data_IF_359993815481
#
_entry.id   IF_359993815481
#
_cell.length_a   1.000
_cell.length_b   1.000
_cell.length_c   1.000
_cell.angle_alpha   90.00
_cell.angle_beta   90.00
_cell.angle_gamma   90.00
#
_symmetry.space_group_name_H-M   'P 1'
#
loop_
_entity.id
_entity.type
_entity.pdbx_description
1 polymer ?
#
# COMPACT_ATOMS: atom_id res chain seq x y z
N UNK A 1 37.07 11.01 -27.24
CA UNK A 1 35.56 11.54 -27.37
C UNK A 1 35.59 12.31 -28.30
N UNK A 2 36.55 11.94 -29.43
CA UNK A 2 36.55 12.99 -30.92
C UNK A 2 35.57 12.81 -32.02
N UNK A 3 34.93 11.83 -31.97
CA UNK A 3 34.65 11.45 -33.37
C UNK A 3 32.77 12.99 -33.86
N UNK A 4 32.55 12.92 -32.90
CA UNK A 4 31.29 14.07 -32.54
C UNK A 4 31.54 15.68 -32.87
N UNK A 5 32.67 15.88 -32.38
CA UNK A 5 33.27 17.07 -32.69
C UNK A 5 34.04 17.24 -33.90
N UNK A 6 34.79 16.31 -34.36
CA UNK A 6 35.18 16.28 -35.74
C UNK A 6 34.03 16.35 -36.55
N UNK A 7 32.87 15.64 -36.86
CA UNK A 7 31.86 16.01 -37.43
C UNK A 7 31.19 17.09 -37.35
N UNK A 8 31.49 17.70 -36.39
CA UNK A 8 30.68 19.41 -36.27
C UNK A 8 31.70 20.49 -36.63
N UNK A 9 33.27 20.03 -37.27
CA UNK A 9 34.13 20.95 -37.77
C UNK A 9 34.04 20.95 -39.15
N UNK A 10 32.87 20.44 -39.53
CA UNK A 10 32.69 20.35 -41.39
C UNK A 10 31.70 20.99 -41.17
N UNK A 11 30.85 21.25 -40.11
CA UNK A 11 29.77 22.14 -40.41
C UNK A 11 30.23 23.88 -40.77
N UNK A 12 29.17 24.81 -41.11
CA UNK A 12 29.33 26.01 -41.31
C UNK A 12 28.92 26.30 -39.82
N UNK A 13 29.31 27.00 -38.87
CA UNK A 13 29.51 27.76 -37.37
C UNK A 13 29.87 26.79 -36.74
N UNK A 14 30.63 26.25 -36.78
CA UNK A 14 31.54 25.19 -35.67
C UNK A 14 31.16 25.76 -34.50
N UNK A 15 32.20 26.61 -34.06
CA UNK A 15 32.12 27.31 -33.04
C UNK A 15 30.93 27.48 -31.96
N UNK A 16 29.84 27.84 -32.50
CA UNK A 16 28.43 28.14 -32.21
C UNK A 16 27.95 26.96 -31.94
N UNK A 17 27.94 25.82 -33.08
CA UNK A 17 27.16 24.59 -32.13
C UNK A 17 27.73 23.36 -31.59
N UNK A 18 29.37 23.65 -31.70
CA UNK A 18 30.26 22.80 -30.77
C UNK A 18 29.64 23.51 -29.23
N UNK A 19 29.97 24.79 -29.22
CA UNK A 19 29.50 25.27 -27.66
C UNK A 19 27.92 24.76 -27.47
N UNK A 20 27.25 24.68 -28.40
CA UNK A 20 25.88 24.56 -27.96
C UNK A 20 25.80 22.86 -27.83
N UNK A 21 26.34 21.89 -28.33
CA UNK A 21 26.55 20.98 -28.39
C UNK A 21 26.85 20.42 -26.84
N UNK A 22 28.11 21.01 -26.11
CA UNK A 22 28.51 21.15 -24.92
C UNK A 22 27.88 21.16 -23.70
N UNK A 23 26.70 22.42 -24.25
CA UNK A 23 25.60 22.90 -23.09
C UNK A 23 24.93 21.42 -23.17
N UNK A 24 24.27 21.10 -24.37
CA UNK A 24 23.41 20.06 -24.46
C UNK A 24 24.24 18.68 -23.52
N UNK A 25 24.63 18.43 -23.62
CA UNK A 25 25.72 17.17 -23.14
C UNK A 25 25.57 17.57 -21.35
N UNK A 26 25.98 18.76 -21.15
CA UNK A 26 25.87 18.99 -20.11
C UNK A 26 24.45 18.75 -19.12
N UNK A 27 23.71 19.48 -19.47
CA UNK A 27 22.04 19.24 -18.95
C UNK A 27 22.15 17.68 -19.28
N UNK A 28 22.04 16.80 -20.47
CA UNK A 28 21.77 15.38 -19.92
C UNK A 28 22.76 14.56 -19.03
N UNK A 29 23.55 15.23 -18.86
CA UNK A 29 24.54 14.85 -17.66
C UNK A 29 23.86 14.99 -16.15
N UNK A 30 23.52 16.07 -16.23
CA UNK A 30 23.18 16.85 -14.69
C UNK A 30 21.95 15.90 -14.47
N UNK A 31 21.01 16.13 -15.54
CA UNK A 31 19.30 15.65 -15.29
C UNK A 31 19.64 13.56 -15.03
N UNK A 32 21.09 13.34 -15.60
CA UNK A 32 20.46 11.70 -16.62
C UNK A 32 21.85 11.66 -14.38
N UNK A 33 22.69 12.38 -13.84
CA UNK A 33 22.57 11.96 -12.33
C UNK A 33 22.00 12.00 -11.37
N UNK A 34 21.31 13.18 -11.66
CA UNK A 34 19.53 13.48 -10.59
C UNK A 34 19.13 11.74 -10.34
N UNK A 35 18.69 11.40 -11.56
CA UNK A 35 17.87 10.38 -12.29
C UNK A 35 18.04 9.43 -11.14
N UNK A 36 19.85 8.99 -11.71
CA UNK A 36 20.18 7.92 -11.36
C UNK A 36 20.26 8.20 -9.23
N UNK A 37 20.81 9.25 -8.42
CA UNK A 37 20.74 9.70 -7.75
C UNK A 37 19.94 8.98 -6.65
N UNK A 38 18.58 9.50 -7.04
CA UNK A 38 16.99 8.96 -6.78
C UNK A 38 16.51 7.46 -6.82
N UNK A 39 17.28 6.95 -7.97
CA UNK A 39 16.55 5.83 -7.82
C UNK A 39 18.04 4.66 -6.89
N UNK A 40 18.59 4.72 -6.64
CA UNK A 40 19.84 4.42 -5.83
C UNK A 40 19.67 5.03 -4.34
N UNK A 41 18.87 5.62 -3.92
CA UNK A 41 18.49 6.38 -2.38
C UNK A 41 17.00 5.45 -2.51
N UNK A 42 16.58 5.32 -3.51
CA UNK A 42 15.28 4.42 -3.26
C UNK A 42 15.89 3.05 -2.67
N UNK A 43 16.58 2.46 -3.78
CA UNK A 43 17.20 1.15 -3.42
C UNK A 43 18.07 1.07 -2.13
N UNK A 44 18.23 1.82 -1.53
CA UNK A 44 18.90 2.49 0.07
C UNK A 44 17.60 2.17 0.98
N UNK A 45 16.66 2.85 0.85
CA UNK A 45 15.66 3.01 1.74
C UNK A 45 14.47 1.91 1.73
N UNK A 46 14.37 1.34 0.58
CA UNK A 46 13.02 0.17 0.03
C UNK A 46 11.68 0.94 0.15
N UNK A 47 11.76 2.42 0.13
CA UNK A 47 10.48 3.08 0.18
C UNK A 47 10.54 4.31 -1.11
N UNK A 48 9.21 4.28 -1.43
CA UNK A 48 9.36 5.55 -2.57
C UNK A 48 9.13 6.66 -1.94
N UNK A 49 9.94 7.87 -2.41
CA UNK A 49 9.18 9.36 -1.87
C UNK A 49 9.73 9.66 -0.45
N UNK A 50 10.51 8.64 0.33
CA UNK A 50 10.21 8.82 1.99
C UNK A 50 11.98 9.72 2.05
N UNK A 51 12.27 9.45 1.41
CA UNK A 51 13.65 9.88 1.69
C UNK A 51 14.57 11.36 1.88
N UNK A 52 15.01 12.33 2.61
CA UNK A 52 15.83 13.49 3.17
C UNK A 52 16.92 13.83 1.79
N UNK A 53 16.19 15.33 2.15
CA UNK A 53 17.86 15.76 0.05
C UNK A 53 18.85 15.48 0.11
N UNK A 54 19.33 15.31 1.68
CA UNK A 54 20.90 15.40 1.84
C UNK A 54 21.20 14.36 1.47
N UNK A 55 20.34 13.31 1.78
CA UNK A 55 20.94 11.35 1.38
C UNK A 55 20.76 11.32 -0.07
N UNK A 56 19.83 12.03 -1.02
CA UNK A 56 19.90 12.20 -2.30
C UNK A 56 21.01 13.07 -2.97
N UNK A 57 21.57 14.12 -2.43
CA UNK A 57 22.60 14.51 -2.42
C UNK A 57 24.25 14.06 -2.53
N UNK A 58 24.00 13.24 -1.19
CA UNK A 58 25.06 12.38 -1.34
C UNK A 58 25.63 11.14 -2.48
N UNK A 59 24.70 10.11 -2.36
CA UNK A 59 25.00 9.89 -3.82
C UNK A 59 24.92 10.17 -5.14
N UNK A 60 24.56 11.47 -5.11
CA UNK A 60 24.89 12.54 -6.61
C UNK A 60 26.03 12.81 -6.64
N UNK A 61 26.82 13.27 -5.40
CA UNK A 61 28.16 13.52 -4.95
C UNK A 61 28.99 12.37 -5.16
N UNK A 62 28.43 11.20 -4.18
CA UNK A 62 29.59 9.59 -4.46
C UNK A 62 29.36 9.45 -6.39
N UNK A 63 28.31 9.83 -7.09
CA UNK A 63 28.74 9.16 -8.41
C UNK A 63 29.79 10.19 -9.14
N UNK A 64 29.70 11.34 -8.63
CA UNK A 64 30.75 12.13 -9.48
C UNK A 64 32.29 11.64 -8.81
N UNK A 65 32.47 11.44 -7.64
CA UNK A 65 33.70 11.11 -6.76
C UNK A 65 34.20 9.72 -7.28
N UNK A 66 33.33 9.33 -7.51
CA UNK A 66 33.75 8.00 -8.33
C UNK A 66 34.55 8.34 -9.71
N UNK A 67 33.62 8.79 -10.85
CA UNK A 67 33.90 8.85 -11.90
C UNK A 67 35.16 10.07 -12.00
N UNK A 68 34.96 11.05 -11.16
CA UNK A 68 35.98 11.93 -10.83
C UNK A 68 37.55 11.11 -10.62
N UNK A 69 37.90 9.91 -9.26
CA UNK A 69 38.49 9.20 -9.15
C UNK A 69 38.83 8.74 -10.44
N UNK A 70 38.13 7.82 -11.17
CA UNK A 70 38.55 6.88 -12.54
C UNK A 70 39.34 7.78 -13.41
N UNK A 71 38.83 9.09 -13.78
CA UNK A 71 39.23 9.60 -14.78
C UNK A 71 40.85 10.34 -14.20
N UNK A 72 41.44 10.64 -12.78
CA UNK A 72 42.38 11.11 -12.32
C UNK A 72 43.13 9.87 -12.01
N UNK A 73 43.33 8.58 -11.68
CA UNK A 73 43.75 7.14 -11.98
C UNK A 73 44.28 6.98 -13.10
N UNK A 74 43.55 7.52 -14.20
CA UNK A 74 44.10 6.70 -15.45
C UNK A 74 44.17 8.02 -16.48
N UNK A 75 44.82 8.55 -16.47
CA UNK A 75 45.25 10.10 -17.25
C UNK A 75 45.53 10.31 -18.39
N UNK A 76 46.24 9.08 -19.32
CA UNK A 76 46.45 8.94 -20.84
C UNK A 76 45.39 8.22 -21.25
N UNK A 77 44.37 6.74 -20.65
CA UNK A 77 43.04 6.34 -20.95
C UNK A 77 41.86 6.32 -20.13
N UNK A 78 41.63 7.40 -19.19
CA UNK A 78 40.86 7.67 -18.45
C UNK A 78 38.90 6.96 -19.16
N UNK A 79 38.73 7.36 -20.33
CA UNK A 79 37.64 6.98 -20.96
C UNK A 79 37.87 5.46 -21.68
N UNK A 80 38.82 4.63 -21.48
CA UNK A 80 39.04 3.68 -21.64
C UNK A 80 38.38 2.47 -20.27
N UNK A 81 39.22 3.50 -19.59
CA UNK A 81 39.46 2.34 -18.33
C UNK A 81 37.83 3.04 -17.54
N UNK A 82 37.02 3.92 -17.33
CA UNK A 82 35.32 3.90 -17.31
C UNK A 82 34.65 2.71 -18.37
N UNK A 83 34.79 2.72 -19.42
CA UNK A 83 34.42 1.80 -20.21
C UNK A 83 34.70 0.31 -19.94
N UNK A 84 35.56 0.07 -19.62
CA UNK A 84 35.89 -1.38 -18.97
C UNK A 84 34.90 -1.37 -17.29
N UNK A 85 35.58 -0.79 -16.48
CA UNK A 85 34.27 -0.68 -15.42
C UNK A 85 32.95 -0.74 -15.55
N UNK A 86 32.57 -0.38 -16.77
CA UNK A 86 31.08 -0.17 -17.32
C UNK A 86 30.98 -1.78 -17.54
N UNK A 87 31.65 -2.20 -18.01
CA UNK A 87 31.60 -4.23 -18.82
C UNK A 87 31.76 -4.70 -17.54
N UNK A 88 32.15 -4.72 -17.02
CA UNK A 88 32.37 -5.18 -15.23
C UNK A 88 31.17 -5.22 -14.47
N UNK A 89 30.79 -4.20 -14.06
CA UNK A 89 29.58 -4.22 -14.03
C UNK A 89 28.47 -4.22 -14.59
N UNK A 90 28.59 -4.17 -15.72
CA UNK A 90 26.81 -4.65 -16.27
C UNK A 90 27.22 -5.83 -16.52
N UNK A 91 28.10 -6.92 -16.31
CA UNK A 91 28.03 -8.12 -16.81
C UNK A 91 26.91 -9.04 -15.73
N UNK A 92 27.17 -8.85 -14.24
CA UNK A 92 25.98 -9.53 -13.28
C UNK A 92 24.45 -8.74 -13.85
N UNK A 93 24.31 -7.73 -14.01
CA UNK A 93 23.38 -6.89 -14.30
C UNK A 93 22.62 -7.67 -15.32
N UNK A 94 23.35 -8.04 -16.58
CA UNK A 94 23.25 -8.52 -17.85
C UNK A 94 22.03 -10.28 -17.72
N UNK A 95 22.75 -10.74 -15.92
CA UNK A 95 22.27 -12.10 -15.90
C UNK A 95 21.22 -12.21 -15.28
N UNK A 96 21.20 -10.98 -14.41
CA UNK A 96 20.17 -10.54 -13.84
C UNK A 96 18.86 -10.13 -14.17
N UNK A 97 19.25 -8.94 -15.53
CA UNK A 97 17.86 -8.76 -16.54
C UNK A 97 17.09 -10.87 -17.21
N UNK A 98 18.18 -11.39 -17.25
CA UNK A 98 17.32 -13.21 -17.96
C UNK A 98 16.24 -13.68 -16.79
N UNK A 99 16.70 -13.41 -15.56
CA UNK A 99 16.02 -13.70 -14.39
C UNK A 99 14.76 -12.88 -14.25
N UNK A 100 14.72 -11.61 -14.09
CA UNK A 100 13.69 -10.96 -14.36
C UNK A 100 12.87 -11.02 -15.38
N UNK A 101 13.08 -11.60 -17.07
CA UNK A 101 12.18 -11.53 -18.10
C UNK A 101 11.51 -12.75 -17.87
N UNK A 102 12.90 -14.14 -17.21
CA UNK A 102 11.45 -15.15 -16.68
C UNK A 102 10.71 -14.76 -15.76
N UNK A 103 10.77 -13.76 -14.60
CA UNK A 103 10.03 -13.69 -13.42
C UNK A 103 8.42 -13.01 -14.12
N UNK A 104 9.37 -11.60 -15.18
CA UNK A 104 8.02 -11.44 -15.77
C UNK A 104 6.71 -12.18 -16.19
N UNK A 105 7.71 -13.34 -16.67
CA UNK A 105 6.58 -14.18 -17.91
C UNK A 105 6.07 -15.24 -16.83
N UNK A 106 6.65 -15.99 -15.70
CA UNK A 106 6.02 -16.69 -14.53
C UNK A 106 4.78 -15.59 -14.32
N UNK A 107 5.39 -14.12 -13.66
CA UNK A 107 4.16 -13.29 -13.19
C UNK A 107 2.76 -13.17 -13.94
N UNK A 108 2.96 -12.82 -15.63
CA UNK A 108 1.97 -12.74 -16.31
C UNK A 108 1.02 -14.20 -16.50
N UNK A 109 2.21 -15.01 -16.62
CA UNK A 109 1.11 -16.60 -16.62
C UNK A 109 0.69 -16.66 -15.18
N UNK A 110 1.10 -16.95 -14.12
CA UNK A 110 0.26 -16.41 -12.66
C UNK A 110 -1.26 -15.75 -13.03
N UNK A 111 -0.84 -14.52 -13.66
CA UNK A 111 -1.80 -13.62 -13.46
C UNK A 111 -3.05 -14.07 -14.86
N UNK A 112 -2.66 -14.51 -15.71
CA UNK A 112 -3.62 -15.32 -16.69
C UNK A 112 -4.12 -16.45 -16.00
N UNK A 113 -3.71 -17.28 -15.17
CA UNK A 113 -4.18 -18.32 -15.11
C UNK A 113 -5.57 -18.08 -13.40
N UNK A 114 -4.96 -16.66 -13.10
CA UNK A 114 -5.75 -16.03 -11.95
C UNK A 114 -7.06 -15.47 -12.29
N UNK A 115 -8.42 -16.18 -12.87
CA UNK A 115 -9.29 -15.72 -13.34
C UNK A 115 -10.18 -15.33 -11.65
N UNK A 116 -10.27 -14.03 -11.79
CA UNK A 116 -10.94 -13.40 -10.45
C UNK A 116 -12.49 -14.17 -10.67
N UNK A 117 -12.73 -14.71 -9.71
CA UNK A 117 -13.78 -15.04 -9.18
C UNK A 117 -15.06 -14.51 -9.26
N UNK A 118 -16.07 -14.52 -9.84
CA UNK A 118 -16.90 -13.16 -10.25
C UNK A 118 -17.93 -13.03 -8.33
N UNK A 119 -17.16 -11.93 -8.11
CA UNK A 119 -18.06 -11.84 -6.84
C UNK A 119 -19.51 -11.72 -7.04
N UNK A 120 -20.30 -12.74 -7.71
CA UNK A 120 -21.44 -12.77 -7.89
C UNK A 120 -21.90 -12.48 -6.18
N UNK A 121 -22.99 -12.08 -6.17
CA UNK A 121 -23.73 -11.60 -4.69
C UNK A 121 -24.32 -13.38 -4.41
N UNK A 122 -23.67 -13.87 -4.06
CA UNK A 122 -24.34 -15.44 -3.07
C UNK A 122 -25.60 -14.95 -2.90
N UNK A 123 -26.94 -15.26 -3.07
CA UNK A 123 -28.12 -15.19 -2.54
C UNK A 123 -28.19 -16.60 -2.22
N UNK A 124 -28.33 -16.42 -0.54
CA UNK A 124 -28.60 -17.69 0.06
C UNK A 124 -29.45 -18.92 -0.61
N UNK A 125 -28.93 -19.83 -0.70
CA UNK A 125 -30.02 -20.71 -1.20
C UNK A 125 -31.51 -20.51 -0.89
N UNK A 126 -32.10 -21.01 -1.94
CA UNK A 126 -33.97 -20.40 -1.50
C UNK A 126 -34.29 -21.67 -0.35
N UNK A 127 -34.75 -20.96 0.36
CA UNK A 127 -35.38 -21.68 1.86
C UNK A 127 -36.01 -22.57 1.41
N UNK A 128 -35.47 -23.96 2.22
CA UNK A 128 -36.43 -25.18 2.08
C UNK A 128 -37.73 -25.24 2.11
N UNK A 129 -38.79 -25.50 2.10
CA UNK A 129 -40.07 -25.59 2.24
C UNK A 129 -40.33 -25.66 3.72
N UNK A 130 -39.77 -26.11 4.84
CA UNK A 130 -39.55 -26.38 6.13
C UNK A 130 -39.00 -25.50 6.49
N UNK A 131 -38.17 -24.69 6.29
CA UNK A 131 -37.28 -22.89 6.86
C UNK A 131 -38.61 -22.18 6.22
N UNK A 132 -39.08 -22.31 5.41
CA UNK A 132 -40.21 -20.93 4.78
C UNK A 132 -41.35 -21.42 5.92
N UNK A 133 -41.54 -22.03 6.41
CA UNK A 133 -43.02 -23.29 7.19
C UNK A 133 -42.43 -22.62 8.66
N UNK A 134 -41.89 -23.31 9.36
CA UNK A 134 -40.64 -22.81 10.38
C UNK A 134 -40.87 -20.69 11.02
N UNK A 135 -40.03 -20.13 9.22
CA UNK A 135 -40.23 -18.58 9.72
C UNK A 135 -41.76 -17.82 9.62
N UNK A 136 -42.41 -18.30 8.67
CA UNK A 136 -44.29 -18.17 8.78
C UNK A 136 -44.65 -18.32 9.82
N UNK A 137 -44.51 -19.42 10.48
CA UNK A 137 -44.66 -19.38 12.06
C UNK A 137 -44.01 -19.09 13.33
N UNK A 138 -43.14 -18.36 12.80
CA UNK A 138 -42.85 -17.33 14.02
C UNK A 138 -43.03 -16.06 14.38
N UNK A 139 -43.92 -15.71 15.11
CA UNK A 139 -44.27 -14.55 15.49
C UNK A 139 -43.22 -13.39 14.68
N UNK A 140 -44.13 -12.24 14.36
CA UNK A 140 -43.00 -11.35 14.10
C UNK A 140 -42.47 -10.96 15.25
N UNK A 141 -40.84 -9.77 14.62
CA UNK A 141 -39.96 -9.99 15.81
C UNK A 141 -40.26 -8.32 16.80
N UNK A 142 -40.40 -9.13 18.35
CA UNK A 142 -40.93 -8.15 19.26
C UNK A 142 -42.11 -8.46 19.66
N UNK A 143 -43.05 -9.91 19.20
CA UNK A 143 -44.36 -10.26 19.17
C UNK A 143 -44.20 -11.42 20.02
N UNK A 144 -45.03 -11.87 20.57
CA UNK A 144 -45.41 -13.48 20.88
C UNK A 144 -46.25 -14.13 19.66
N UNK A 145 -46.61 -15.39 20.15
CA UNK A 145 -47.64 -16.24 19.30
C UNK A 145 -48.83 -15.94 19.20
N UNK A 146 -49.36 -15.11 20.41
CA UNK A 146 -50.65 -14.32 20.24
C UNK A 146 -50.59 -13.23 19.45
N UNK A 147 -49.65 -12.57 18.92
CA UNK A 147 -49.45 -11.28 18.19
C UNK A 147 -49.51 -9.97 19.35
N UNK A 148 -49.18 -10.66 20.50
CA UNK A 148 -49.17 -9.54 21.77
C UNK A 148 -47.62 -9.33 21.43
N UNK A 149 -47.24 -7.38 22.05
CA UNK A 149 -46.23 -7.45 21.99
C UNK A 149 -45.95 -7.77 23.14
N UNK A 150 -44.32 -8.29 22.78
CA UNK A 150 -43.63 -8.45 23.95
C UNK A 150 -42.93 -7.32 24.70
N UNK A 151 -42.56 -7.64 26.11
CA UNK A 151 -42.59 -6.52 26.88
C UNK A 151 -40.95 -6.27 27.07
N UNK A 152 -41.31 -5.02 26.74
CA UNK A 152 -39.79 -4.39 26.17
C UNK A 152 -39.33 -3.47 27.45
N UNK A 153 -37.48 -3.67 27.88
CA UNK A 153 -37.35 -3.17 29.22
C UNK A 153 -36.95 -1.60 28.55
N UNK A 154 -37.56 -0.91 29.78
CA UNK A 154 -37.36 0.46 29.16
C UNK A 154 -36.75 1.05 30.63
N UNK A 155 -36.62 2.48 30.57
CA UNK A 155 -36.09 3.65 31.52
C UNK A 155 -36.97 4.65 32.02
N UNK A 156 -36.96 4.51 33.70
CA UNK A 156 -37.13 5.90 34.05
C UNK A 156 -36.39 6.80 33.90
N UNK A 157 -37.27 8.14 34.59
CA UNK A 157 -36.82 9.87 34.39
C UNK A 157 -35.56 9.84 35.29
N UNK A 158 -35.34 8.42 36.01
CA UNK A 158 -34.36 9.13 37.04
C UNK A 158 -33.04 7.47 36.27
N UNK A 159 -33.26 7.42 35.56
CA UNK A 159 -32.27 6.41 34.69
C UNK A 159 -32.28 5.00 34.89
N UNK A 160 -33.23 4.68 36.25
CA UNK A 160 -33.19 3.02 36.61
C UNK A 160 -33.46 2.50 34.83
N UNK A 161 -33.16 0.88 34.85
CA UNK A 161 -33.72 -0.21 34.14
C UNK A 161 -34.88 -0.67 34.67
N UNK A 162 -35.87 -0.46 34.24
CA UNK A 162 -37.23 -1.32 34.11
C UNK A 162 -37.33 -2.39 33.45
N UNK A 163 -37.25 -3.40 33.97
CA UNK A 163 -37.89 -5.18 32.92
C UNK A 163 -38.63 -5.32 33.18
N UNK A 164 -39.72 -5.22 32.62
CA UNK A 164 -40.96 -6.01 32.85
C UNK A 164 -40.77 -7.45 32.80
N UNK A 165 -41.11 -8.16 33.54
CA UNK A 165 -41.21 -9.82 34.33
C UNK A 165 -40.06 -10.01 34.71
N UNK A 166 -39.81 -11.46 34.84
CA UNK A 166 -39.04 -12.19 36.04
C UNK A 166 -37.64 -12.22 35.45
N UNK A 167 -36.23 -11.58 35.90
CA UNK A 167 -35.27 -12.33 35.43
C UNK A 167 -34.66 -13.37 36.12
N UNK A 168 -34.23 -14.47 35.14
CA UNK A 168 -33.48 -15.35 35.46
C UNK A 168 -31.86 -15.28 35.01
N UNK A 169 -31.14 -15.22 36.23
CA UNK A 169 -29.71 -15.30 35.88
C UNK A 169 -29.15 -16.56 36.34
N UNK A 170 -28.45 -16.89 35.12
CA UNK A 170 -27.61 -18.41 34.67
C UNK A 170 -26.77 -18.64 35.53
N UNK A 171 -25.97 -17.51 36.39
CA UNK A 171 -24.62 -17.45 36.97
C UNK A 171 -24.13 -16.51 38.02
N UNK A 172 -23.64 -16.00 38.70
CA UNK A 172 -23.25 -15.31 39.35
C UNK A 172 -23.44 -13.52 39.45
N UNK A 173 -24.90 -13.09 40.42
CA UNK A 173 -25.00 -11.40 40.39
C UNK A 173 -24.65 -10.77 41.54
N UNK A 174 -23.44 -9.97 40.69
CA UNK A 174 -22.52 -8.93 41.56
C UNK A 174 -23.40 -7.42 41.95
N UNK A 175 -23.60 -7.29 42.88
CA UNK A 175 -24.60 -5.62 42.99
C UNK A 175 -23.15 -5.16 43.90
N UNK A 176 -23.22 -3.69 43.15
CA UNK A 176 -22.24 -2.58 43.66
C UNK A 176 -23.02 -1.31 44.23
N UNK A 177 -23.57 -1.42 45.44
CA UNK A 177 -24.15 -0.54 46.44
C UNK A 177 -24.90 -1.57 47.52
N UNK A 178 -26.06 -0.98 48.00
CA UNK A 178 -27.26 -1.30 49.22
C UNK A 178 -28.66 -1.65 48.65
N UNK A 179 -28.79 -3.07 48.90
CA UNK A 179 -29.91 -3.75 48.08
C UNK A 179 -31.31 -2.87 49.06
N UNK A 180 -32.34 -2.29 48.30
CA UNK A 180 -33.52 -1.88 49.52
C UNK A 180 -34.83 -3.07 49.17
N UNK A 181 -35.22 -3.23 49.76
CA UNK A 181 -36.44 -4.02 49.85
C UNK A 181 -37.48 -2.70 49.18
N UNK A 182 -37.43 -3.53 47.96
CA UNK A 182 -38.80 -1.91 47.29
C UNK A 182 -40.46 -2.33 47.85
N UNK A 183 -41.33 -1.85 48.28
CA UNK A 183 -42.21 -1.56 48.54
C UNK A 183 -42.82 -1.79 46.95
N UNK A 184 -43.73 -3.01 46.86
CA UNK A 184 -44.82 -3.34 46.05
C UNK A 184 -45.74 -2.22 45.24
N UNK A 185 -46.33 -1.36 46.16
CA UNK A 185 -47.37 -0.01 46.56
C UNK A 185 -46.64 1.08 45.63
N UNK A 186 -45.20 1.27 45.62
CA UNK A 186 -44.51 2.37 45.24
C UNK A 186 -44.34 2.14 43.83
N UNK A 187 -44.89 0.89 43.12
CA UNK A 187 -44.31 0.71 41.38
C UNK A 187 -45.44 0.09 40.79
N UNK A 188 -46.95 0.66 41.61
CA UNK A 188 -48.06 -0.03 40.97
C UNK A 188 -48.48 0.95 39.32
N UNK A 189 -47.99 1.52 38.62
CA UNK A 189 -48.06 2.30 37.53
C UNK A 189 -47.22 1.66 36.54
N UNK A 190 -46.12 0.91 36.87
CA UNK A 190 -45.32 -0.71 36.32
C UNK A 190 -45.83 -1.55 35.82
N UNK A 191 -47.13 -1.71 35.80
CA UNK A 191 -48.06 -2.89 36.17
C UNK A 191 -48.82 -3.06 34.87
#
# INVERSE_FOLDING_TARGET
>A
ASSLFILLDTMPWTTVVSGFALVIVAIFFVTSIDSAALVTDMFAVGEENVTPTWQRLLWAVSIGAVAAAILIMSPDAGIDALQEVSIIIGLPFFLMFFVMMYSILKGMNADYHARPEPRTRQWEKTHTPEALEENERKPAPGYDNAGQELPTASYDADGNLIVPGNIIVAGDLGVVGEVEDADPEDYEDLR
#
